data_IF_165201882181
#
_entry.id   IF_165201882181
#
_cell.length_a   1.000
_cell.length_b   1.000
_cell.length_c   1.000
_cell.angle_alpha   90.00
_cell.angle_beta   90.00
_cell.angle_gamma   90.00
#
_symmetry.space_group_name_H-M   'P 1'
#
loop_
_entity.id
_entity.type
_entity.pdbx_description
1 polymer ?
#
# COMPACT_ATOMS: atom_id res chain seq x y z
N UNK A 1 19.53 14.99 -13.06
CA UNK A 1 20.06 13.79 -13.93
C UNK A 1 21.16 13.15 -13.21
N UNK A 2 20.12 12.49 -11.97
CA UNK A 2 20.63 11.78 -10.67
C UNK A 2 20.31 10.65 -10.11
N UNK A 3 19.21 10.19 -10.77
CA UNK A 3 18.19 9.25 -9.78
C UNK A 3 18.72 7.73 -10.91
N UNK A 4 19.52 7.94 -11.74
CA UNK A 4 20.14 6.81 -12.60
C UNK A 4 21.50 5.54 -11.88
N UNK A 5 22.26 6.69 -11.11
CA UNK A 5 23.23 6.10 -10.40
C UNK A 5 22.89 5.47 -8.71
N UNK A 6 21.72 5.73 -8.24
CA UNK A 6 21.31 5.11 -6.71
C UNK A 6 21.24 3.58 -7.16
N UNK A 7 20.34 2.92 -8.02
CA UNK A 7 19.79 2.02 -8.43
C UNK A 7 21.56 0.53 -8.50
N UNK A 8 22.50 1.34 -8.89
CA UNK A 8 23.54 -0.03 -9.47
C UNK A 8 24.33 -0.01 -7.80
N UNK A 9 23.98 0.78 -6.93
CA UNK A 9 24.67 1.11 -5.58
C UNK A 9 24.42 0.17 -5.01
N UNK A 10 22.65 -0.21 -5.56
CA UNK A 10 22.32 -1.42 -3.81
C UNK A 10 22.34 -2.39 -3.81
N UNK A 11 22.31 -2.98 -5.13
CA UNK A 11 22.95 -3.99 -5.97
C UNK A 11 24.22 -4.41 -5.41
N UNK A 12 25.13 -3.69 -5.55
CA UNK A 12 26.69 -3.75 -5.29
C UNK A 12 26.69 -3.90 -3.69
N UNK A 13 25.74 -3.00 -2.74
CA UNK A 13 25.79 -2.97 -1.37
C UNK A 13 25.57 -4.29 -1.38
N UNK A 14 24.61 -4.64 -1.28
CA UNK A 14 24.20 -6.27 -1.03
C UNK A 14 24.59 -7.45 -1.22
N UNK A 15 25.37 -7.70 -2.52
CA UNK A 15 26.32 -8.35 -2.24
C UNK A 15 27.37 -8.68 -2.02
N UNK A 16 28.20 -6.93 -1.45
CA UNK A 16 29.03 -7.35 -0.29
C UNK A 16 28.62 -7.52 0.83
N UNK A 17 27.59 -6.57 1.32
CA UNK A 17 27.62 -6.90 2.90
C UNK A 17 26.98 -8.06 3.80
N UNK A 18 25.55 -8.44 2.88
CA UNK A 18 25.00 -9.83 3.34
C UNK A 18 24.75 -10.92 2.17
N UNK A 19 26.23 -11.64 1.79
CA UNK A 19 26.38 -13.12 1.36
C UNK A 19 25.61 -13.82 1.39
N UNK A 20 25.09 -13.93 2.84
CA UNK A 20 24.25 -14.64 3.16
C UNK A 20 22.87 -15.09 2.62
N UNK A 21 22.07 -14.06 2.45
CA UNK A 21 21.10 -13.75 1.33
C UNK A 21 20.83 -14.74 0.19
N UNK A 22 22.26 -15.43 -0.16
CA UNK A 22 22.09 -15.93 -1.83
C UNK A 22 21.98 -17.46 -1.02
N UNK A 23 20.73 -18.00 -1.69
CA UNK A 23 20.50 -19.55 -1.74
C UNK A 23 21.61 -20.20 -2.45
N UNK A 24 22.35 -21.11 -2.04
CA UNK A 24 23.54 -22.12 -2.70
C UNK A 24 23.05 -23.31 -3.46
N UNK A 25 23.24 -23.09 -4.46
CA UNK A 25 22.67 -23.86 -5.59
C UNK A 25 23.87 -24.28 -6.23
N UNK A 26 24.64 -25.23 -5.69
CA UNK A 26 26.09 -25.99 -6.32
C UNK A 26 25.35 -27.54 -6.94
N UNK A 27 25.14 -27.69 -7.88
CA UNK A 27 25.78 -29.26 -8.59
C UNK A 27 24.71 -29.38 -9.90
N UNK A 28 25.15 -28.89 -10.87
CA UNK A 28 25.26 -29.39 -12.40
C UNK A 28 24.23 -31.11 -12.34
N UNK A 29 23.38 -30.90 -13.60
CA UNK A 29 24.07 -31.21 -14.91
C UNK A 29 23.04 -29.99 -15.96
N UNK A 30 23.44 -29.24 -16.88
CA UNK A 30 23.74 -29.73 -18.44
C UNK A 30 22.46 -30.10 -19.00
N UNK A 31 22.12 -30.17 -20.30
CA UNK A 31 21.73 -28.80 -21.20
C UNK A 31 20.57 -29.01 -22.13
N UNK A 32 20.06 -28.11 -22.94
CA UNK A 32 20.07 -26.81 -23.16
C UNK A 32 18.91 -26.07 -22.85
N UNK A 33 18.89 -25.07 -22.07
CA UNK A 33 17.29 -24.57 -21.50
C UNK A 33 16.33 -24.73 -21.85
N UNK A 34 15.83 -26.00 -21.93
CA UNK A 34 14.12 -26.48 -22.22
C UNK A 34 13.05 -25.50 -20.91
N UNK A 35 12.45 -24.95 -21.80
CA UNK A 35 10.82 -25.47 -21.27
C UNK A 35 10.09 -24.17 -19.93
N UNK A 36 8.92 -23.72 -19.98
CA UNK A 36 8.02 -23.34 -19.67
C UNK A 36 8.50 -22.50 -18.03
N UNK A 37 7.79 -21.32 -18.33
CA UNK A 37 6.76 -20.95 -16.76
C UNK A 37 7.62 -20.23 -15.98
N UNK A 38 8.11 -19.19 -15.52
CA UNK A 38 8.09 -18.58 -15.10
C UNK A 38 7.99 -16.98 -15.11
N UNK A 39 7.17 -16.60 -15.10
CA UNK A 39 6.52 -15.31 -15.42
C UNK A 39 7.62 -14.36 -14.58
N UNK A 40 7.90 -13.40 -15.80
CA UNK A 40 8.37 -12.23 -15.12
C UNK A 40 7.59 -11.37 -14.18
N UNK A 41 7.58 -12.00 -13.20
CA UNK A 41 6.83 -10.94 -11.83
C UNK A 41 6.92 -9.74 -12.34
N UNK A 42 6.62 -9.33 -13.28
CA UNK A 42 5.83 -7.70 -13.00
C UNK A 42 5.37 -7.42 -11.61
N UNK A 43 6.23 -6.91 -10.61
CA UNK A 43 6.14 -6.45 -9.66
C UNK A 43 5.00 -5.48 -9.94
N UNK A 44 3.66 -6.25 -10.18
CA UNK A 44 2.31 -4.80 -9.85
C UNK A 44 2.68 -4.61 -8.68
N UNK A 45 3.41 -3.71 -8.39
CA UNK A 45 3.27 -2.39 -7.44
C UNK A 45 1.13 -2.68 -7.40
N UNK A 46 0.53 -3.68 -7.19
CA UNK A 46 -0.57 -3.93 -6.88
C UNK A 46 -1.04 -2.52 -6.05
N UNK A 47 -1.90 -1.74 -6.97
CA UNK A 47 -2.17 -0.11 -6.78
C UNK A 47 -3.62 -0.66 -5.54
N UNK A 48 -2.87 -0.69 -4.45
CA UNK A 48 -3.59 -0.82 -2.86
C UNK A 48 -3.93 0.02 -3.06
N UNK A 49 -5.60 0.06 -3.36
CA UNK A 49 -5.97 1.53 -2.81
C UNK A 49 -6.00 1.89 -1.29
N UNK A 50 -5.34 3.24 -1.14
CA UNK A 50 -4.99 3.81 0.09
C UNK A 50 -5.93 3.84 0.86
N UNK A 51 -7.37 4.13 0.30
CA UNK A 51 -8.37 4.16 0.90
C UNK A 51 -9.28 2.80 1.13
N UNK A 52 -10.05 2.76 2.06
CA UNK A 52 -10.55 2.03 2.61
C UNK A 52 -11.71 1.54 1.12
N UNK A 53 -11.84 -0.41 1.50
CA UNK A 53 -12.53 -0.70 0.88
C UNK A 53 -13.67 -0.39 1.21
N UNK A 54 -14.79 -0.48 0.77
CA UNK A 54 -16.10 -0.20 0.78
C UNK A 54 -16.66 -1.86 1.86
N UNK A 55 -16.15 -2.97 1.42
CA UNK A 55 -16.48 -3.40 2.59
C UNK A 55 -15.48 -4.04 4.28
N UNK A 56 -14.99 -2.75 4.12
CA UNK A 56 -13.93 -2.74 5.30
C UNK A 56 -15.06 -2.29 6.68
N UNK A 57 -14.58 -3.21 7.56
CA UNK A 57 -14.85 -3.25 9.10
C UNK A 57 -14.93 -1.82 9.92
N UNK A 58 -13.24 -1.07 9.56
CA UNK A 58 -13.32 0.01 9.87
C UNK A 58 -13.75 0.86 9.14
N UNK A 59 -14.43 1.01 8.09
CA UNK A 59 -15.00 2.08 7.58
C UNK A 59 -16.13 2.26 8.00
N UNK A 60 -17.33 1.24 8.04
CA UNK A 60 -18.47 1.11 8.60
C UNK A 60 -18.65 1.35 10.11
N UNK A 61 -17.88 0.91 10.74
CA UNK A 61 -17.10 1.65 12.41
C UNK A 61 -16.96 3.19 11.95
N UNK A 62 -16.52 3.52 11.62
CA UNK A 62 -16.27 5.11 11.51
C UNK A 62 -17.57 5.69 10.95
N UNK A 63 -18.22 5.27 9.84
CA UNK A 63 -19.40 6.05 9.59
C UNK A 63 -21.03 5.97 10.51
N UNK A 64 -20.57 4.66 11.29
CA UNK A 64 -21.28 4.09 12.59
C UNK A 64 -21.35 5.82 13.17
N UNK A 65 -20.02 5.96 13.76
CA UNK A 65 -19.99 6.84 14.81
C UNK A 65 -20.00 8.32 14.49
N UNK A 66 -19.20 8.59 12.70
CA UNK A 66 -19.98 10.31 12.24
C UNK A 66 -21.61 10.20 12.38
N UNK A 67 -22.30 9.40 12.18
CA UNK A 67 -23.91 9.40 12.15
C UNK A 67 -24.34 9.27 13.96
N UNK A 68 -24.07 9.19 14.87
CA UNK A 68 -24.05 9.13 15.86
C UNK A 68 -23.96 10.43 16.25
N UNK A 69 -22.50 10.84 16.09
CA UNK A 69 -22.34 12.21 16.34
C UNK A 69 -23.52 13.30 16.42
N UNK A 70 -23.47 13.18 14.48
CA UNK A 70 -24.54 14.12 13.78
C UNK A 70 -25.87 13.82 14.55
N UNK A 71 -26.43 12.51 15.08
CA UNK A 71 -27.48 12.52 15.79
C UNK A 71 -27.87 13.05 16.85
N UNK A 72 -26.46 12.31 17.60
CA UNK A 72 -26.63 13.05 19.41
C UNK A 72 -26.83 14.23 19.23
N UNK A 73 -25.49 15.00 18.70
CA UNK A 73 -25.50 16.63 18.54
C UNK A 73 -26.63 17.13 17.27
N UNK A 74 -27.08 17.05 17.34
CA UNK A 74 -28.30 17.30 16.64
C UNK A 74 -27.29 18.01 14.59
N UNK A 75 -26.57 17.68 14.54
CA UNK A 75 -25.80 18.27 13.40
C UNK A 75 -26.31 18.32 12.24
N UNK A 76 -26.71 19.11 11.14
CA UNK A 76 -27.35 18.78 9.62
C UNK A 76 -25.77 17.60 9.12
N UNK A 77 -26.48 17.01 8.55
CA UNK A 77 -26.01 16.14 7.72
C UNK A 77 -24.66 16.65 6.27
N UNK A 78 -24.93 17.88 6.33
CA UNK A 78 -23.49 18.71 6.16
C UNK A 78 -22.56 18.59 6.76
N UNK A 79 -22.56 18.31 7.77
CA UNK A 79 -21.17 18.77 8.98
C UNK A 79 -20.07 17.84 8.26
N UNK A 80 -20.61 16.92 7.26
CA UNK A 80 -19.23 16.00 7.07
C UNK A 80 -17.92 16.32 5.34
N UNK A 81 -18.90 17.58 5.16
CA UNK A 81 -18.69 18.29 4.02
C UNK A 81 -17.55 19.14 4.25
N UNK A 82 -17.43 20.31 5.64
CA UNK A 82 -17.15 20.99 5.99
C UNK A 82 -15.16 20.99 6.42
N UNK A 83 -14.58 21.74 5.41
CA UNK A 83 -13.40 21.54 5.56
C UNK A 83 -12.43 21.37 6.77
N UNK A 84 -13.21 21.69 7.67
CA UNK A 84 -12.19 21.41 9.17
C UNK A 84 -12.79 20.01 9.48
N UNK A 85 -13.51 19.64 9.32
CA UNK A 85 -13.68 18.23 9.06
C UNK A 85 -12.82 16.53 8.58
N UNK A 86 -13.16 17.66 6.99
CA UNK A 86 -12.07 16.97 6.07
C UNK A 86 -10.94 16.81 6.74
N UNK A 87 -10.08 17.94 6.95
CA UNK A 87 -8.69 18.39 7.67
C UNK A 87 -8.89 17.60 8.70
N UNK A 88 -9.49 17.15 9.67
CA UNK A 88 -9.61 16.16 11.04
C UNK A 88 -9.11 14.94 10.53
N UNK A 89 -10.25 14.34 9.47
CA UNK A 89 -10.27 12.85 9.17
C UNK A 89 -9.02 12.61 8.50
N UNK A 90 -8.19 13.68 7.33
CA UNK A 90 -7.35 13.19 7.05
C UNK A 90 -5.98 13.02 8.00
N UNK A 91 -6.22 13.35 9.07
CA UNK A 91 -4.92 13.40 9.62
C UNK A 91 -5.26 12.56 11.17
N UNK A 92 -6.45 12.06 11.30
CA UNK A 92 -6.80 10.87 12.32
C UNK A 92 -6.88 9.85 11.52
N UNK A 93 -7.14 9.96 10.37
CA UNK A 93 -7.67 8.68 9.26
C UNK A 93 -6.99 8.65 7.92
N UNK A 94 -6.12 9.24 7.58
CA UNK A 94 -5.84 9.41 5.74
C UNK A 94 -6.67 8.44 4.66
N UNK A 95 -6.64 7.19 5.30
CA UNK A 95 -7.36 6.18 3.96
C UNK A 95 -8.68 6.31 4.10
N UNK A 96 -9.55 7.22 5.06
CA UNK A 96 -10.60 7.03 5.26
C UNK A 96 -11.18 7.85 4.28
N UNK A 97 -12.50 7.28 3.31
CA UNK A 97 -13.28 8.73 2.18
C UNK A 97 -14.47 9.04 2.70
N UNK A 98 -14.84 10.25 3.20
CA UNK A 98 -15.86 11.03 3.90
C UNK A 98 -17.53 10.67 2.85
N UNK A 99 -18.14 9.83 2.96
CA UNK A 99 -19.12 9.40 1.98
C UNK A 99 -20.04 11.16 1.36
N UNK A 100 -19.60 10.94 0.11
CA UNK A 100 -20.37 12.36 -0.65
C UNK A 100 -21.76 11.92 -1.09
#
# INVERSE_FOLDING_TARGET
MTDLLIGLTCLDHIKRKHPEELPDAESETSLHSSGANKRIKQVFISQKSFFYNSSSVKKERLDRRIALTIAVDMQPYSYVEDEGFLALMKEAGPAYLVPS
#
